data_IF_804668922560
#
_entry.id   IF_804668922560
#
_cell.length_a   1.000
_cell.length_b   1.000
_cell.length_c   1.000
_cell.angle_alpha   90.00
_cell.angle_beta   90.00
_cell.angle_gamma   90.00
#
_symmetry.space_group_name_H-M   'P 1'
#
loop_
_entity.id
_entity.type
_entity.pdbx_description
1 polymer ?
#
# COMPACT_ATOMS: atom_id res chain seq x y z
N UNK A 1 -6.21 -66.12 -39.84
CA UNK A 1 -6.74 -64.92 -39.02
C UNK A 1 -6.04 -65.25 -37.37
N UNK A 2 -4.92 -64.56 -37.10
CA UNK A 2 -4.82 -63.15 -36.75
C UNK A 2 -5.81 -62.72 -35.87
N UNK A 3 -5.46 -62.66 -34.80
CA UNK A 3 -5.95 -61.27 -33.36
C UNK A 3 -5.45 -61.66 -32.24
N UNK A 4 -4.47 -62.08 -31.76
CA UNK A 4 -3.84 -60.31 -31.13
C UNK A 4 -4.75 -60.27 -30.00
N UNK A 5 -4.19 -60.54 -28.44
CA UNK A 5 -4.93 -60.14 -27.34
C UNK A 5 -4.10 -58.97 -26.81
N UNK A 6 -4.63 -58.21 -26.95
CA UNK A 6 -4.15 -57.01 -26.53
C UNK A 6 -4.91 -56.39 -25.03
N UNK A 7 -3.15 -56.28 -24.46
CA UNK A 7 -2.84 -56.41 -22.94
C UNK A 7 -3.61 -54.80 -22.84
N UNK A 8 -4.49 -54.69 -21.99
CA UNK A 8 -5.12 -53.41 -21.05
C UNK A 8 -3.88 -52.98 -20.27
N UNK A 9 -2.93 -52.39 -20.70
CA UNK A 9 -2.09 -51.72 -19.15
C UNK A 9 -2.37 -50.35 -19.11
N UNK A 10 -3.41 -49.96 -17.80
CA UNK A 10 -4.01 -49.70 -17.35
C UNK A 10 -2.93 -48.72 -16.44
N UNK A 11 -2.73 -47.60 -17.37
CA UNK A 11 -1.56 -46.58 -17.00
C UNK A 11 -2.56 -45.59 -15.97
N UNK A 12 -2.28 -45.78 -14.40
CA UNK A 12 -2.33 -45.24 -13.06
C UNK A 12 -1.72 -44.12 -13.37
N UNK A 13 -1.72 -42.80 -14.11
CA UNK A 13 -1.65 -41.74 -14.35
C UNK A 13 -1.79 -41.12 -12.92
N UNK A 14 0.25 -41.53 -11.80
CA UNK A 14 -0.01 -40.50 -10.81
C UNK A 14 0.11 -38.75 -10.79
N UNK A 15 -1.41 -38.46 -10.57
CA UNK A 15 -0.73 -37.02 -10.91
C UNK A 15 -0.29 -36.53 -9.40
N UNK A 16 0.92 -36.17 -9.79
CA UNK A 16 1.31 -35.35 -8.68
C UNK A 16 0.01 -34.14 -8.22
N UNK A 17 -0.53 -34.63 -7.56
CA UNK A 17 -1.45 -33.35 -6.50
C UNK A 17 -0.10 -32.36 -6.01
N UNK A 18 0.78 -31.58 -7.06
CA UNK A 18 1.53 -30.21 -5.48
C UNK A 18 0.04 -30.00 -5.23
N UNK A 19 0.03 -30.54 -3.47
CA UNK A 19 -0.05 -29.92 -2.44
C UNK A 19 0.20 -28.70 -2.24
N UNK A 20 -0.14 -27.10 -2.77
CA UNK A 20 -0.26 -26.08 -2.28
C UNK A 20 -0.11 -26.19 -1.20
N UNK A 21 1.32 -26.65 -0.30
CA UNK A 21 0.80 -26.31 1.32
C UNK A 21 0.21 -24.62 1.05
N UNK A 22 -0.64 -24.26 1.77
CA UNK A 22 -1.31 -23.03 1.64
C UNK A 22 -0.14 -22.61 3.21
N UNK A 23 0.39 -21.75 2.25
CA UNK A 23 1.66 -21.16 2.85
C UNK A 23 0.98 -20.17 3.93
N UNK A 24 1.18 -19.97 5.23
CA UNK A 24 0.69 -19.55 6.14
C UNK A 24 1.89 -18.02 6.22
N UNK A 25 0.77 -17.12 5.06
CA UNK A 25 1.83 -16.01 4.89
C UNK A 25 2.47 -14.60 6.03
N UNK A 26 1.33 -14.76 7.16
CA UNK A 26 1.19 -14.51 7.81
C UNK A 26 2.24 -14.71 8.96
N UNK A 27 2.18 -16.04 9.18
CA UNK A 27 3.78 -16.75 9.90
C UNK A 27 4.71 -16.68 9.41
N UNK A 28 4.99 -16.85 7.65
CA UNK A 28 6.22 -16.68 7.24
C UNK A 28 6.60 -15.33 7.29
N UNK A 29 5.94 -13.66 6.97
CA UNK A 29 6.38 -12.70 6.82
C UNK A 29 6.45 -12.41 8.58
N UNK A 30 6.09 -13.02 9.44
CA UNK A 30 6.60 -12.86 11.30
C UNK A 30 7.96 -13.38 11.40
N UNK A 31 7.99 -14.35 11.16
CA UNK A 31 9.04 -15.44 10.58
C UNK A 31 10.54 -14.90 10.31
N UNK A 32 10.48 -14.08 9.44
CA UNK A 32 11.29 -13.02 8.51
C UNK A 32 11.55 -11.86 9.51
N UNK A 33 10.66 -11.60 10.61
CA UNK A 33 11.05 -10.40 11.53
C UNK A 33 9.92 -9.10 10.92
N UNK A 34 8.90 -9.52 9.93
CA UNK A 34 7.95 -8.65 9.83
C UNK A 34 6.91 -8.26 10.91
N UNK A 35 6.12 -7.21 10.95
CA UNK A 35 5.21 -7.27 12.48
C UNK A 35 4.07 -7.81 11.92
N UNK A 36 3.30 -8.17 12.75
CA UNK A 36 1.46 -8.60 12.20
C UNK A 36 0.32 -7.48 12.03
N UNK A 37 1.43 -6.06 11.58
CA UNK A 37 0.68 -5.11 11.35
C UNK A 37 1.50 -4.90 9.89
N UNK A 38 2.13 -5.76 9.10
CA UNK A 38 2.37 -5.79 7.51
C UNK A 38 1.35 -5.02 6.63
N UNK A 39 0.31 -5.47 6.52
CA UNK A 39 -0.29 -5.18 5.67
C UNK A 39 -0.71 -3.39 5.62
N UNK A 40 -1.43 -3.50 6.97
CA UNK A 40 -1.50 -1.47 7.46
C UNK A 40 -0.54 -0.95 7.23
N UNK A 41 1.16 -1.15 7.97
CA UNK A 41 2.30 -0.40 7.48
C UNK A 41 2.29 -0.38 6.08
N UNK A 42 2.30 -1.61 5.15
CA UNK A 42 3.08 -1.25 3.63
C UNK A 42 1.92 -0.51 2.98
N UNK A 43 0.44 -0.95 3.60
CA UNK A 43 0.00 0.22 2.78
C UNK A 43 -0.74 1.56 2.88
N UNK A 44 -0.08 2.03 3.79
CA UNK A 44 0.07 3.01 4.50
C UNK A 44 1.35 3.57 3.72
N UNK A 45 2.89 3.10 3.58
CA UNK A 45 3.68 3.13 2.99
C UNK A 45 3.74 3.72 1.37
N UNK A 46 3.16 2.86 0.68
CA UNK A 46 2.70 2.74 -0.34
C UNK A 46 1.58 3.60 -1.45
N UNK A 47 0.15 4.16 -0.32
CA UNK A 47 -0.70 4.36 -0.98
C UNK A 47 -0.20 5.91 -2.08
N UNK A 48 0.68 6.57 -1.55
CA UNK A 48 1.13 8.05 -2.70
C UNK A 48 3.11 7.74 -3.57
N UNK A 49 3.35 6.53 -3.49
CA UNK A 49 4.37 6.34 -4.28
C UNK A 49 4.33 6.23 -5.60
N UNK A 50 5.51 7.11 -6.22
CA UNK A 50 5.50 7.13 -7.55
C UNK A 50 7.06 6.63 -8.14
N UNK A 51 6.95 6.68 -9.44
CA UNK A 51 8.34 5.74 -10.08
C UNK A 51 9.90 7.11 -9.62
N UNK A 52 9.55 8.35 -8.75
CA UNK A 52 10.42 8.93 -8.51
C UNK A 52 10.93 8.46 -7.13
N UNK A 53 9.98 8.06 -6.40
CA UNK A 53 10.25 7.41 -4.87
C UNK A 53 10.62 6.10 -5.05
N UNK A 54 10.29 5.21 -5.94
CA UNK A 54 11.07 4.26 -6.39
C UNK A 54 12.01 4.21 -5.92
N UNK A 55 12.91 5.09 -7.27
CA UNK A 55 14.09 5.33 -8.24
C UNK A 55 15.26 5.82 -6.58
N UNK A 56 14.93 6.13 -5.55
CA UNK A 56 15.63 5.88 -3.96
C UNK A 56 15.78 4.36 -3.70
N UNK A 57 15.16 3.58 -3.84
CA UNK A 57 15.17 2.18 -3.91
C UNK A 57 16.17 1.41 -5.09
N UNK A 58 15.50 1.56 -6.00
CA UNK A 58 16.09 1.03 -7.60
C UNK A 58 16.24 2.02 -8.19
N UNK A 59 17.47 2.60 -8.88
CA UNK A 59 17.37 3.49 -10.02
C UNK A 59 16.83 3.48 -11.30
N UNK A 60 17.06 2.09 -11.84
CA UNK A 60 16.03 1.90 -13.02
C UNK A 60 14.82 1.87 -13.05
N UNK A 61 14.17 1.80 -12.07
CA UNK A 61 12.63 1.57 -11.68
C UNK A 61 11.78 2.87 -12.80
N UNK A 62 11.08 2.00 -13.71
CA UNK A 62 10.20 2.81 -14.95
C UNK A 62 8.71 2.16 -14.44
N UNK A 63 7.11 3.06 -14.93
CA UNK A 63 6.11 2.53 -14.58
C UNK A 63 5.76 1.32 -15.37
N UNK A 64 6.53 0.41 -15.86
CA UNK A 64 6.64 -0.97 -15.60
C UNK A 64 6.31 -1.60 -14.46
N UNK A 65 6.64 -0.72 -13.18
CA UNK A 65 6.58 -1.59 -12.33
C UNK A 65 5.27 -2.13 -11.39
N UNK A 66 5.64 -3.09 -10.12
CA UNK A 66 4.39 -4.01 -9.67
C UNK A 66 4.17 -3.22 -8.36
N UNK A 67 4.07 -1.98 -8.05
CA UNK A 67 4.21 -1.51 -6.76
C UNK A 67 2.49 -0.64 -6.70
N UNK A 68 1.62 -1.27 -6.04
CA UNK A 68 0.17 -0.65 -6.53
C UNK A 68 0.62 0.33 -5.28
N UNK A 69 -0.64 1.87 -5.60
CA UNK A 69 -0.94 2.83 -4.91
C UNK A 69 -2.08 3.17 -5.21
N UNK A 70 -2.18 4.57 -4.03
CA UNK A 70 -3.66 4.87 -4.58
C UNK A 70 -3.78 6.23 -5.34
N UNK A 71 -4.59 6.06 -6.28
CA UNK A 71 -4.91 6.53 -7.73
C UNK A 71 -5.26 8.59 -6.98
N UNK A 72 -4.10 9.29 -7.10
CA UNK A 72 -4.64 10.83 -6.87
C UNK A 72 -5.35 11.23 -7.64
N UNK A 73 -5.30 11.42 -8.67
CA UNK A 73 -7.11 11.55 -9.51
C UNK A 73 -8.50 11.28 -8.55
N UNK A 74 -8.87 12.08 -7.81
CA UNK A 74 -9.81 11.60 -6.95
C UNK A 74 -11.21 11.08 -8.12
N UNK A 75 -10.97 11.84 -9.14
CA UNK A 75 -12.36 11.50 -9.82
C UNK A 75 -11.98 10.10 -11.38
N UNK A 76 -10.86 9.65 -11.04
CA UNK A 76 -11.02 8.51 -11.94
C UNK A 76 -11.59 7.23 -11.38
N UNK A 77 -12.65 6.26 -11.95
CA UNK A 77 -13.23 4.98 -11.48
C UNK A 77 -12.69 3.91 -11.21
N UNK A 78 -10.91 4.13 -11.35
CA UNK A 78 -9.86 3.67 -10.71
C UNK A 78 -9.06 4.11 -9.64
N UNK A 79 -9.56 3.82 -8.34
CA UNK A 79 -9.07 4.66 -7.21
C UNK A 79 -7.84 3.57 -6.49
N UNK A 80 -7.53 2.56 -7.04
CA UNK A 80 -6.16 1.81 -6.86
C UNK A 80 -5.73 1.58 -8.43
N UNK A 81 -4.05 1.70 -8.67
CA UNK A 81 -3.42 1.64 -9.54
C UNK A 81 -2.69 0.30 -8.82
N UNK A 82 -2.25 -0.47 -10.22
CA UNK A 82 -1.86 -1.54 -9.54
C UNK A 82 0.13 -1.37 -10.07
N UNK A 83 0.37 -0.30 -10.16
CA UNK A 83 1.80 0.88 -10.37
C UNK A 83 1.61 1.81 -9.72
N UNK A 84 2.89 1.77 -9.49
CA UNK A 84 3.14 3.65 -9.16
C UNK A 84 3.56 4.81 -10.37
N UNK A 85 2.42 5.54 -10.83
CA UNK A 85 2.80 6.44 -12.02
C UNK A 85 4.23 7.40 -11.77
N UNK A 86 4.90 7.88 -12.83
CA UNK A 86 5.43 8.72 -13.10
C UNK A 86 4.47 10.42 -12.46
N UNK A 87 5.26 10.70 -11.57
CA UNK A 87 4.37 12.29 -11.62
C UNK A 87 5.12 13.45 -12.08
N UNK A 88 6.25 13.07 -12.61
CA UNK A 88 7.22 14.78 -12.98
C UNK A 88 6.13 15.49 -14.24
N UNK A 89 5.47 16.50 -13.95
CA UNK A 89 5.11 17.69 -14.36
C UNK A 89 6.13 17.86 -15.68
N UNK A 90 5.50 18.20 -16.89
CA UNK A 90 6.76 18.71 -17.95
C UNK A 90 7.60 19.45 -17.35
N UNK A 91 7.69 20.71 -16.44
CA UNK A 91 8.36 21.74 -15.73
C UNK A 91 8.75 21.07 -14.08
N UNK A 92 8.39 20.35 -14.16
CA UNK A 92 9.65 19.44 -12.95
C UNK A 92 11.14 19.21 -12.97
N UNK A 93 11.53 19.49 -14.09
CA UNK A 93 13.29 19.61 -14.54
C UNK A 93 13.53 20.99 -13.89
N UNK A 94 12.92 21.71 -13.65
CA UNK A 94 13.18 23.36 -13.12
C UNK A 94 13.49 23.21 -11.47
N UNK A 95 13.10 22.69 -10.85
CA UNK A 95 13.80 21.94 -9.44
C UNK A 95 14.59 20.42 -9.50
N UNK A 96 16.04 21.43 -8.99
CA UNK A 96 16.86 20.05 -8.36
C UNK A 96 16.98 19.15 -7.47
N UNK A 97 15.98 19.69 -6.19
CA UNK A 97 15.75 19.56 -4.31
C UNK A 97 14.53 18.74 -4.53
N UNK A 98 14.90 17.92 -3.84
CA UNK A 98 13.33 16.94 -3.66
C UNK A 98 12.49 17.41 -2.90
N UNK A 99 12.79 18.48 -2.01
CA UNK A 99 11.49 19.45 -1.04
C UNK A 99 10.89 20.44 -1.91
N UNK A 100 11.63 20.85 -3.36
CA UNK A 100 11.33 21.98 -3.91
C UNK A 100 10.67 21.47 -5.20
N UNK A 101 10.44 20.29 -5.54
CA UNK A 101 9.85 19.53 -6.60
C UNK A 101 8.42 19.32 -5.88
N UNK A 102 8.69 18.72 -4.87
CA UNK A 102 7.33 18.14 -3.95
C UNK A 102 6.28 19.46 -3.61
N UNK A 103 7.18 20.74 -3.63
CA UNK A 103 6.28 21.84 -3.35
C UNK A 103 5.87 22.44 -5.06
N UNK A 104 6.53 22.40 -5.76
CA UNK A 104 5.83 22.51 -7.16
C UNK A 104 4.52 21.68 -7.51
N UNK A 105 4.71 20.37 -7.30
CA UNK A 105 3.92 19.28 -7.46
C UNK A 105 2.59 19.64 -6.87
N UNK A 106 2.66 19.93 -5.45
CA UNK A 106 1.20 20.47 -4.63
C UNK A 106 0.49 22.00 -5.37
N UNK A 107 1.79 23.02 -4.95
CA UNK A 107 1.09 24.01 -5.83
C UNK A 107 0.59 23.95 -7.05
N UNK A 108 1.20 23.25 -8.37
CA UNK A 108 0.53 23.23 -9.30
C UNK A 108 -1.05 22.98 -8.94
N UNK A 109 -1.06 22.40 -8.69
CA UNK A 109 -2.78 21.37 -8.16
C UNK A 109 -3.51 22.04 -6.94
N UNK A 110 -3.19 23.33 -6.62
CA UNK A 110 -3.38 23.90 -4.94
C UNK A 110 -4.89 24.20 -5.61
N UNK A 111 -5.31 24.53 -6.46
CA UNK A 111 -6.70 24.75 -6.63
C UNK A 111 -7.35 23.58 -7.58
N UNK A 112 -7.36 22.73 -7.82
CA UNK A 112 -7.38 21.11 -7.40
C UNK A 112 -8.19 20.85 -6.52
N UNK A 113 -9.19 20.94 -6.39
CA UNK A 113 -10.33 20.24 -5.15
C UNK A 113 -10.26 18.24 -5.54
N UNK A 114 -9.95 17.88 -6.36
CA UNK A 114 -9.70 16.65 -6.97
C UNK A 114 -8.41 16.02 -7.04
N UNK A 115 -7.89 16.57 -6.71
CA UNK A 115 -6.20 15.85 -6.76
C UNK A 115 -5.92 15.62 -5.31
N UNK A 116 -5.43 14.49 -5.26
CA UNK A 116 -4.39 13.74 -4.16
C UNK A 116 -5.08 13.69 -2.61
N UNK A 117 -5.33 14.83 -1.91
CA UNK A 117 -5.92 14.32 -0.39
C UNK A 117 -7.35 15.29 -0.31
N UNK A 118 -8.44 14.92 -0.81
CA UNK A 118 -9.57 15.58 -0.29
C UNK A 118 -9.44 16.58 1.05
N UNK A 119 -10.00 17.41 1.36
CA UNK A 119 -9.91 18.02 2.55
C UNK A 119 -8.69 18.55 3.05
N UNK A 120 -7.68 18.40 2.77
CA UNK A 120 -6.11 19.19 2.89
C UNK A 120 -6.03 20.19 2.12
N UNK A 121 -5.62 21.04 2.90
CA UNK A 121 -5.41 22.63 2.30
C UNK A 121 -3.84 22.22 2.14
N UNK A 122 -3.33 23.30 0.69
CA UNK A 122 -1.71 23.06 0.73
C UNK A 122 -1.08 22.69 1.60
N UNK A 123 -0.71 23.44 2.54
CA UNK A 123 0.14 23.24 3.86
C UNK A 123 0.33 22.03 4.30
N UNK A 124 -1.17 21.10 4.60
CA UNK A 124 -1.04 19.92 5.02
C UNK A 124 -0.66 18.95 4.16
N UNK A 125 -1.40 19.09 2.51
CA UNK A 125 -1.00 18.31 1.73
C UNK A 125 1.21 17.93 1.83
N UNK A 126 1.18 19.57 1.87
CA UNK A 126 3.13 19.24 2.12
C UNK A 126 3.46 18.72 3.10
N UNK A 127 3.25 19.15 4.36
CA UNK A 127 3.52 18.38 5.23
C UNK A 127 3.05 16.86 5.41
N UNK A 128 1.85 16.34 5.07
CA UNK A 128 1.27 14.31 4.18
C UNK A 128 2.51 14.21 3.72
N UNK A 129 2.82 15.27 2.28
CA UNK A 129 4.27 14.30 1.51
C UNK A 129 5.48 14.25 1.87
N UNK A 130 6.27 15.34 2.93
CA UNK A 130 7.01 15.51 3.67
C UNK A 130 7.01 13.89 4.78
N UNK A 131 6.18 13.95 5.08
CA UNK A 131 5.70 12.75 6.32
C UNK A 131 5.82 11.34 5.49
N UNK A 132 5.65 11.11 3.97
CA UNK A 132 5.61 9.95 3.58
C UNK A 132 7.77 9.40 2.88
N UNK A 133 7.74 10.84 2.85
CA UNK A 133 9.30 10.97 2.34
C UNK A 133 9.98 10.44 3.90
N UNK A 134 9.72 10.92 5.21
CA UNK A 134 10.19 10.48 6.16
C UNK A 134 10.01 9.44 6.60
N UNK A 135 8.81 8.40 5.81
CA UNK A 135 8.35 6.82 6.37
C UNK A 135 9.78 5.62 5.09
N UNK A 136 9.71 6.96 3.97
CA UNK A 136 10.83 6.09 2.83
C UNK A 136 12.02 5.97 2.92
N UNK A 137 12.37 6.95 3.75
CA UNK A 137 13.71 7.31 3.97
C UNK A 137 13.81 6.32 5.33
N UNK A 138 13.22 5.83 6.04
CA UNK A 138 13.25 4.92 7.10
C UNK A 138 13.34 3.51 6.70
N UNK A 139 12.43 2.90 5.54
CA UNK A 139 12.23 1.92 4.72
C UNK A 139 13.76 1.59 3.54
N UNK A 140 14.53 2.94 3.45
CA UNK A 140 16.23 2.88 2.53
C UNK A 140 16.66 1.73 3.53
N UNK A 141 16.63 2.24 4.62
CA UNK A 141 17.59 1.52 5.61
C UNK A 141 17.90 0.04 5.48
N UNK A 142 16.42 -0.38 5.81
CA UNK A 142 16.46 -1.93 5.40
C UNK A 142 16.09 -2.45 4.18
N UNK A 143 15.92 -1.85 3.50
CA UNK A 143 15.96 -1.92 2.15
C UNK A 143 17.29 -2.62 1.03
N UNK A 144 18.47 -1.66 1.93
CA UNK A 144 19.83 -1.81 1.76
C UNK A 144 20.45 -3.00 2.53
N UNK A 145 19.47 -3.41 3.47
CA UNK A 145 20.35 -4.81 4.38
C UNK A 145 19.81 -5.81 3.68
N UNK A 146 18.46 -5.83 3.02
CA UNK A 146 17.71 -6.84 2.35
C UNK A 146 18.70 -6.63 0.61
N UNK A 147 19.94 -5.93 0.36
CA UNK A 147 20.03 -6.10 -1.41
C UNK A 147 21.44 -6.84 -0.76
N UNK A 148 22.19 -6.37 0.48
CA UNK A 148 23.30 -7.87 1.23
C UNK A 148 22.81 -9.19 1.78
N UNK A 149 21.96 -9.27 2.79
CA UNK A 149 21.25 -10.49 2.34
C UNK A 149 19.69 -10.67 2.78
N UNK A 150 19.14 -10.85 0.58
CA UNK A 150 17.76 -11.34 0.38
C UNK A 150 17.39 -12.56 1.00
N UNK A 151 15.56 -11.69 1.22
CA UNK A 151 14.71 -12.77 1.80
C UNK A 151 14.67 -13.89 0.71
N UNK A 152 13.93 -15.40 1.29
CA UNK A 152 13.90 -15.61 0.49
C UNK A 152 12.56 -16.11 -0.52
N UNK A 153 12.74 -16.57 -1.39
CA UNK A 153 11.17 -16.61 -1.94
C UNK A 153 10.07 -16.84 -1.72
N UNK A 154 10.01 -17.58 -0.32
CA UNK A 154 8.81 -17.83 -0.39
C UNK A 154 8.31 -16.54 0.47
N UNK A 155 9.45 -15.49 1.32
CA UNK A 155 8.86 -14.53 1.75
C UNK A 155 8.65 -13.76 1.02
N UNK A 156 9.21 -13.40 -0.16
CA UNK A 156 8.74 -12.55 -1.04
C UNK A 156 7.41 -13.23 -1.66
N UNK A 157 7.27 -14.41 -1.86
CA UNK A 157 5.96 -14.79 -2.26
C UNK A 157 4.50 -14.28 -1.56
N UNK A 158 5.04 -14.11 0.06
CA UNK A 158 4.26 -13.63 0.85
C UNK A 158 3.72 -12.42 1.10
N UNK A 159 4.65 -11.63 1.11
CA UNK A 159 4.86 -10.19 0.68
C UNK A 159 4.27 -9.64 -0.39
N UNK A 160 4.35 -10.22 -1.60
CA UNK A 160 3.50 -9.78 -2.66
C UNK A 160 2.07 -10.68 -3.30
N UNK A 161 1.49 -11.55 -1.76
CA UNK A 161 0.18 -11.78 -2.07
C UNK A 161 -0.36 -10.53 -1.31
N UNK A 162 -1.22 -9.61 -1.52
CA UNK A 162 -1.41 -8.37 -1.21
C UNK A 162 -2.75 -8.16 -1.09
N UNK A 163 -3.42 -10.00 -1.45
CA UNK A 163 -4.80 -9.78 -1.41
C UNK A 163 -5.12 -10.66 0.12
N UNK A 164 -4.05 -11.40 0.56
CA UNK A 164 -4.34 -11.97 1.76
C UNK A 164 -3.20 -11.51 2.85
N UNK A 165 -2.43 -10.69 2.41
CA UNK A 165 -1.60 -9.88 3.75
C UNK A 165 -2.07 -8.41 4.03
N UNK A 166 -3.21 -8.34 4.06
CA UNK A 166 -4.02 -7.06 3.89
C UNK A 166 -3.42 -5.59 3.94
N UNK A 167 -2.19 -5.58 2.49
CA UNK A 167 -2.28 -4.64 2.08
C UNK A 167 -3.12 -3.98 1.18
N UNK A 168 -4.03 -4.35 0.15
CA UNK A 168 -5.10 -4.24 -0.26
C UNK A 168 -6.02 -3.60 -0.54
N UNK A 169 -6.34 -4.19 0.94
CA UNK A 169 -7.34 -4.10 1.79
C UNK A 169 -7.38 -2.60 2.44
N UNK A 170 -5.70 -2.65 3.03
CA UNK A 170 -5.26 -0.88 3.36
C UNK A 170 -5.75 0.29 2.23
N UNK A 171 -4.98 -0.66 1.07
CA UNK A 171 -4.92 0.70 -0.02
C UNK A 171 -6.62 1.38 -0.25
N UNK A 172 -7.60 -0.17 -0.20
CA UNK A 172 -8.92 0.50 -0.51
C UNK A 172 -9.54 1.66 0.92
N UNK A 173 -9.00 0.65 2.00
CA UNK A 173 -9.43 1.80 3.35
C UNK A 173 -8.85 3.49 2.66
N UNK A 174 -7.73 3.52 2.73
CA UNK A 174 -7.03 4.85 2.35
C UNK A 174 -7.38 5.22 0.87
N UNK A 175 -7.65 4.89 -0.23
CA UNK A 175 -8.47 5.30 -1.45
C UNK A 175 -9.89 5.75 -1.02
N UNK A 176 -11.02 5.27 -0.10
CA UNK A 176 -12.17 5.43 0.47
C UNK A 176 -11.75 6.70 1.55
N UNK A 177 -10.72 7.13 2.06
CA UNK A 177 -10.68 7.58 3.38
C UNK A 177 -10.20 9.27 2.26
N UNK A 178 -9.66 9.04 1.45
CA UNK A 178 -9.14 10.59 0.39
C UNK A 178 -9.96 11.00 -0.83
N UNK A 179 -10.88 10.33 -1.21
CA UNK A 179 -11.92 10.45 -1.68
C UNK A 179 -13.38 10.50 -1.33
N UNK A 180 -13.75 10.15 -0.15
CA UNK A 180 -14.81 10.38 0.20
C UNK A 180 -14.86 10.53 1.71
N UNK A 181 -14.09 11.69 2.52
CA UNK A 181 -13.32 11.85 3.95
C UNK A 181 -14.78 12.04 4.97
N UNK A 182 -15.81 12.41 4.73
CA UNK A 182 -16.54 12.61 5.17
C UNK A 182 -17.71 11.36 5.11
N UNK A 183 -17.84 10.66 4.15
CA UNK A 183 -18.37 9.25 4.14
C UNK A 183 -18.00 8.26 5.10
N UNK A 184 -16.07 8.39 5.65
CA UNK A 184 -15.43 7.76 6.78
C UNK A 184 -15.43 8.08 7.83
N UNK A 185 -15.66 9.35 8.32
CA UNK A 185 -15.79 10.56 9.37
C UNK A 185 -16.75 10.41 10.15
N UNK A 186 -18.09 9.82 9.18
CA UNK A 186 -19.24 9.60 9.49
C UNK A 186 -19.44 8.22 9.85
N UNK A 187 -19.30 7.89 9.38
CA UNK A 187 -19.36 5.66 9.40
C UNK A 187 -18.04 5.06 10.14
N UNK A 188 -16.94 6.05 10.29
CA UNK A 188 -16.17 5.42 11.83
C UNK A 188 -16.61 6.30 13.19
N UNK A 189 -17.41 7.16 13.19
CA UNK A 189 -17.66 7.75 14.29
C UNK A 189 -19.05 6.93 14.55
N UNK A 190 -19.86 5.93 13.14
CA UNK A 190 -21.07 5.21 14.27
C UNK A 190 -20.59 4.13 14.38
N UNK A 191 -19.50 3.69 13.46
CA UNK A 191 -19.10 2.00 13.61
C UNK A 191 -18.39 1.91 15.21
N UNK A 192 -17.16 3.13 15.69
CA UNK A 192 -16.50 3.11 16.84
C UNK A 192 -17.93 2.86 17.98
N UNK A 193 -18.75 3.92 17.76
CA UNK A 193 -19.79 4.36 18.40
C UNK A 193 -20.67 2.86 18.83
N UNK A 194 -20.77 1.95 17.82
CA UNK A 194 -21.58 0.85 17.80
C UNK A 194 -20.62 -0.41 18.43
N UNK A 195 -19.39 -0.44 18.50
CA UNK A 195 -18.54 -1.25 18.28
C UNK A 195 -18.09 -1.38 19.96
N UNK A 196 -17.78 0.30 20.69
CA UNK A 196 -17.25 0.59 21.86
C UNK A 196 -18.62 0.88 22.91
N UNK A 197 -19.79 0.89 22.45
CA UNK A 197 -20.73 1.04 23.45
C UNK A 197 -21.17 -0.30 23.31
N UNK A 198 -21.05 -1.73 22.74
CA UNK A 198 -21.21 -3.12 23.32
C UNK A 198 -19.90 -3.97 23.60
N UNK A 199 -18.63 -3.03 23.74
CA UNK A 199 -17.27 -4.42 24.16
C UNK A 199 -16.27 -2.94 24.45
N UNK A 200 -16.19 -1.72 25.35
CA UNK A 200 -15.10 -1.15 25.78
C UNK A 200 -14.09 -1.83 25.80
N UNK A 201 -13.51 -2.61 25.95
CA UNK A 201 -12.07 -3.26 26.04
C UNK A 201 -12.17 -3.85 25.13
N UNK A 202 -12.50 -3.55 23.48
CA UNK A 202 -12.52 -4.37 22.74
C UNK A 202 -10.60 -3.76 21.60
N UNK A 203 -10.03 -4.56 21.74
CA UNK A 203 -8.38 -3.85 20.78
C UNK A 203 -8.90 -3.16 19.63
N UNK A 204 -9.90 -2.97 19.27
CA UNK A 204 -10.33 -1.89 18.05
C UNK A 204 -10.82 -0.99 18.23
N UNK A 205 -11.21 -0.38 19.43
CA UNK A 205 -11.50 1.10 19.92
C UNK A 205 -10.59 1.90 20.18
N UNK A 206 -9.43 1.47 20.45
CA UNK A 206 -8.38 2.80 20.01
C UNK A 206 -7.84 3.11 18.71
N UNK A 207 -8.17 2.20 17.85
CA UNK A 207 -7.71 2.29 16.34
C UNK A 207 -9.10 2.92 15.43
N UNK A 208 -10.06 2.91 15.78
CA UNK A 208 -11.23 3.47 16.08
C UNK A 208 -11.32 5.14 16.06
N UNK A 209 -10.77 4.84 17.46
CA UNK A 209 -10.03 6.49 17.81
C UNK A 209 -9.54 7.02 17.03
N UNK A 210 -8.56 6.82 16.31
CA UNK A 210 -7.38 7.52 15.59
C UNK A 210 -8.07 7.69 13.98
N UNK A 211 -9.15 6.84 14.02
CA UNK A 211 -10.28 7.48 12.37
C UNK A 211 -11.02 8.40 12.22
N UNK A 212 -11.46 8.69 14.01
CA UNK A 212 -12.51 9.73 14.39
C UNK A 212 -11.97 10.62 14.78
N UNK A 213 -10.39 11.06 14.50
CA UNK A 213 -9.54 12.41 15.29
C UNK A 213 -8.98 12.70 13.96
N UNK A 214 -9.66 13.35 13.06
CA UNK A 214 -8.72 14.05 11.90
C UNK A 214 -8.39 14.96 12.50
N UNK A 215 -6.11 14.74 11.74
CA UNK A 215 -5.82 15.51 12.34
C UNK A 215 -6.17 17.17 12.54
N UNK A 216 -6.24 17.85 13.43
CA UNK A 216 -6.62 19.19 13.56
C UNK A 216 -6.01 20.20 12.48
N UNK A 217 -6.63 21.06 11.53
CA UNK A 217 -6.19 22.02 10.75
C UNK A 217 -4.97 22.46 10.91
N UNK A 218 -3.64 22.54 10.11
CA UNK A 218 -2.71 23.10 10.48
C UNK A 218 -2.47 24.74 10.69
N UNK A 219 -3.12 24.78 11.55
CA UNK A 219 -2.93 26.51 11.50
C UNK A 219 -2.35 27.33 13.15
N UNK A 220 -1.67 26.56 13.65
CA UNK A 220 -0.61 26.52 14.70
C UNK A 220 -0.12 25.98 15.13
N UNK A 221 0.91 26.56 16.00
CA UNK A 221 1.99 25.52 16.40
C UNK A 221 1.94 24.36 17.35
N UNK A 222 -0.02 24.54 17.67
CA UNK A 222 -0.05 23.53 19.09
C UNK A 222 -0.88 22.70 18.02
N UNK A 223 -1.37 22.90 16.92
CA UNK A 223 -1.87 21.64 15.31
C UNK A 223 -0.22 21.10 14.66
N UNK A 224 0.64 22.08 14.95
CA UNK A 224 1.93 21.23 14.69
C UNK A 224 2.54 20.44 15.24
N UNK A 225 2.42 20.40 16.66
CA UNK A 225 3.12 19.32 17.83
C UNK A 225 1.92 18.10 17.74
N UNK A 226 0.77 18.30 17.25
CA UNK A 226 -0.47 17.51 16.83
C UNK A 226 0.54 16.48 15.82
N UNK A 227 0.60 17.55 14.77
CA UNK A 227 1.20 16.61 13.79
C UNK A 227 2.22 15.87 13.35
N UNK A 228 3.17 16.52 14.16
CA UNK A 228 4.32 15.53 14.79
C UNK A 228 4.20 14.41 14.88
N UNK A 229 3.68 14.22 16.37
CA UNK A 229 3.14 13.37 17.42
C UNK A 229 2.84 12.35 16.49
N UNK A 230 1.77 12.01 15.77
CA UNK A 230 0.59 11.00 14.55
C UNK A 230 1.64 10.79 13.47
N UNK A 231 2.76 11.66 12.79
CA UNK A 231 3.45 11.73 11.93
C UNK A 231 4.49 11.26 12.19
N UNK A 232 5.13 10.53 13.71
CA UNK A 232 6.37 9.92 13.90
C UNK A 232 6.67 8.82 13.16
N UNK A 233 8.16 8.07 12.54
CA UNK A 233 8.95 8.03 11.51
C UNK A 233 8.16 6.46 12.35
N UNK A 234 7.53 5.64 10.97
CA UNK A 234 7.61 3.92 11.50
C UNK A 234 8.93 3.70 11.45
N UNK A 235 8.67 2.86 12.01
CA UNK A 235 9.45 1.28 11.59
C UNK A 235 9.16 1.28 9.92
N UNK A 236 10.47 1.16 9.07
CA UNK A 236 10.57 0.95 7.73
C UNK A 236 10.76 -0.33 7.13
N UNK A 237 10.96 -1.60 8.52
CA UNK A 237 11.27 -2.97 7.91
C UNK A 237 10.43 -3.49 6.96
N UNK A 238 9.00 -3.44 7.25
CA UNK A 238 8.23 -3.78 6.83
C UNK A 238 7.60 -3.36 4.68
N UNK A 239 7.98 -2.40 5.24
CA UNK A 239 7.61 -1.33 4.04
C UNK A 239 8.91 -1.80 2.87
N UNK A 240 10.00 -1.80 3.81
CA UNK A 240 11.44 -2.33 2.85
C UNK A 240 11.66 -3.86 2.33
N UNK A 241 10.74 -4.71 3.23
CA UNK A 241 10.85 -5.85 2.86
C UNK A 241 9.59 -6.10 1.76
N UNK A 242 8.58 -5.26 1.38
CA UNK A 242 7.23 -5.33 0.37
C UNK A 242 8.43 -4.64 -1.11
N UNK A 243 8.89 -3.56 -0.36
CA UNK A 243 9.73 -2.89 -2.10
C UNK A 243 11.12 -3.93 -2.36
N UNK A 244 11.11 -4.32 -1.28
CA UNK A 244 12.43 -5.91 -1.98
C UNK A 244 12.30 -6.77 -2.77
N UNK A 245 11.18 -6.74 -2.32
CA UNK A 245 10.41 -8.24 -2.76
C UNK A 245 9.87 -7.82 -4.59
N UNK A 246 9.04 -7.03 -4.48
CA UNK A 246 8.15 -5.85 -5.60
C UNK A 246 9.36 -5.46 -6.74
N UNK A 247 10.15 -5.23 -6.46
CA UNK A 247 11.39 -4.37 -7.74
C UNK A 247 12.26 -5.42 -7.78
N UNK A 248 13.17 -6.66 -7.00
CA UNK A 248 13.89 -7.34 -7.68
C UNK A 248 13.40 -8.70 -7.84
N UNK A 249 12.08 -9.40 -7.66
CA UNK A 249 11.85 -10.39 -7.84
C UNK A 249 10.62 -10.31 -9.52
N UNK A 250 11.33 -11.40 -9.93
CA UNK A 250 10.40 -11.63 -11.42
C UNK A 250 9.10 -12.49 -10.95
N UNK A 251 8.39 -12.16 -9.48
CA UNK A 251 7.38 -12.53 -9.50
C UNK A 251 5.94 -11.88 -10.24
N UNK A 252 5.22 -12.27 -11.37
CA UNK A 252 4.29 -11.45 -12.06
C UNK A 252 3.18 -11.37 -10.92
N UNK A 253 2.78 -10.27 -10.60
CA UNK A 253 1.54 -9.51 -9.29
C UNK A 253 0.34 -9.82 -10.00
N UNK A 254 0.27 -9.73 -11.71
CA UNK A 254 -0.59 -9.27 -12.43
C UNK A 254 -1.98 -10.31 -12.25
N UNK A 255 -1.64 -12.17 -11.86
CA UNK A 255 -2.74 -12.88 -11.63
C UNK A 255 -3.67 -12.58 -10.50
N UNK A 256 -3.28 -11.31 -9.76
CA UNK A 256 -3.85 -10.83 -8.10
C UNK A 256 -5.38 -9.76 -8.49
N UNK A 257 -4.43 -8.76 -10.00
CA UNK A 257 -5.57 -7.83 -10.52
C UNK A 257 -6.86 -8.24 -11.30
N UNK A 258 -6.54 -9.33 -12.12
CA UNK A 258 -7.50 -9.81 -13.01
C UNK A 258 -9.41 -9.92 -12.76
N UNK A 259 -9.90 -10.11 -11.13
CA UNK A 259 -10.51 -10.32 -11.06
C UNK A 259 -11.55 -9.08 -10.43
N UNK A 260 -11.20 -8.19 -10.77
CA UNK A 260 -11.78 -6.97 -9.80
C UNK A 260 -12.43 -6.19 -10.58
N UNK A 261 -13.73 -6.34 -10.67
CA UNK A 261 -14.70 -5.71 -10.84
C UNK A 261 -14.91 -4.54 -10.11
N UNK A 262 -14.71 -3.38 -10.00
CA UNK A 262 -15.46 -1.90 -8.94
C UNK A 262 -16.32 -2.06 -9.09
N UNK A 263 -17.37 -2.27 -10.20
CA UNK A 263 -18.95 -2.18 -10.31
C UNK A 263 -20.02 -3.10 -10.11
N UNK A 264 -19.66 -3.82 -9.32
CA UNK A 264 -21.23 -4.92 -9.01
C UNK A 264 -20.95 -4.62 -7.70
N UNK A 265 -20.73 -3.81 -6.28
CA UNK A 265 -21.40 -3.88 -5.07
C UNK A 265 -21.18 -2.85 -4.37
N UNK A 266 -20.78 -1.70 -4.53
CA UNK A 266 -20.52 -0.61 -3.47
C UNK A 266 -21.79 0.80 -4.22
N UNK A 267 -23.21 0.38 -4.78
CA UNK A 267 -24.24 1.33 -4.43
C UNK A 267 -24.23 1.78 -3.05
N UNK A 268 -24.20 2.59 -2.62
CA UNK A 268 -24.85 3.31 -1.46
C UNK A 268 -25.04 4.94 -1.71
#
# INVERSE_FOLDING_TARGET
MRNIIVILFALISISKIASSLENDCPAILQSSGGTTEFGIRVGHAIHSLSVRNLKQFKPDVTEKNQVPTVNLNLTSDIPILSYAPDRTTPDSHMFLLDGSIILDEILSHMDDKSYNLKNYNPLEQIVHTFHMEEIWAAALIDYRNFEINPPSDDVCQCALDIENNGILMKLRQTALIIREPNLMLGYGQYRAKQQCLKNPSSPGCPFFKSIGNSLPPLDSAKAWKRWKMDSGAMNGKDTALFLYCALNTNINIEKYYQNFEWNKKYHY
#
